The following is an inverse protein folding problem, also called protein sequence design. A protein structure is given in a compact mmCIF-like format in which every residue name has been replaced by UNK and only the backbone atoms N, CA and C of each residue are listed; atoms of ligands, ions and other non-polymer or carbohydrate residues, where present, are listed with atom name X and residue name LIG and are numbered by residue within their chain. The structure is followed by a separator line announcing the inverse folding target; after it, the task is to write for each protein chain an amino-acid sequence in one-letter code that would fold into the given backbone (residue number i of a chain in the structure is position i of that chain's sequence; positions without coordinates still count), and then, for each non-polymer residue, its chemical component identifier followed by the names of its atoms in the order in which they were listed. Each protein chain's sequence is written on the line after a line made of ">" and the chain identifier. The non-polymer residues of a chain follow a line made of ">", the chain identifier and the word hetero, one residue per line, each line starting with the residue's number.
data_IF_698152768270
#
_entry.id   IF_698152768270
#
_cell.length_a   1.000
_cell.length_b   1.000
_cell.length_c   1.000
_cell.angle_alpha   90.00
_cell.angle_beta   90.00
_cell.angle_gamma   90.00
#
_symmetry.space_group_name_H-M   'P 1'
#
loop_
_entity.id
_entity.type
_entity.pdbx_description
1 polymer ?
#
# COMPACT_ATOMS: atom_id res chain seq x y z
N UNK A 1 13.59 -30.30 44.37
CA UNK A 1 13.20 -30.21 43.11
C UNK A 1 12.16 -29.40 42.65
N UNK A 2 12.55 -27.60 42.26
CA UNK A 2 11.26 -27.09 42.31
C UNK A 2 10.79 -26.21 41.25
N UNK A 3 9.79 -26.15 40.57
CA UNK A 3 9.26 -26.12 39.33
C UNK A 3 7.98 -25.46 39.14
N UNK A 4 7.94 -24.10 40.03
CA UNK A 4 7.36 -23.24 39.34
C UNK A 4 7.18 -22.59 38.31
N UNK A 5 5.50 -23.05 37.33
CA UNK A 5 5.67 -22.60 36.45
C UNK A 5 4.16 -21.46 36.65
N UNK A 6 4.30 -20.00 36.19
CA UNK A 6 3.95 -19.56 37.00
C UNK A 6 2.89 -18.64 35.38
N UNK A 7 2.12 -19.28 35.53
CA UNK A 7 1.59 -18.69 33.74
C UNK A 7 1.03 -17.30 33.78
N UNK A 8 1.53 -16.44 33.41
CA UNK A 8 0.87 -15.29 33.45
C UNK A 8 0.67 -14.51 32.51
N UNK A 9 -0.41 -15.49 32.34
CA UNK A 9 -1.83 -14.79 31.00
C UNK A 9 -2.24 -13.42 30.52
N UNK A 10 -1.95 -12.40 30.55
CA UNK A 10 -2.49 -11.18 30.64
C UNK A 10 -3.65 -11.25 29.36
N UNK A 11 -4.62 -11.10 30.05
CA UNK A 11 -5.91 -11.50 29.72
C UNK A 11 -5.95 -9.92 28.89
N UNK A 12 -5.98 -9.32 27.80
CA UNK A 12 -6.70 -8.16 27.25
C UNK A 12 -7.73 -8.36 26.71
N UNK A 13 -8.84 -7.54 27.03
CA UNK A 13 -10.23 -7.75 26.92
C UNK A 13 -10.79 -7.08 25.63
N UNK A 14 -10.62 -8.09 24.94
CA UNK A 14 -11.07 -8.14 23.24
C UNK A 14 -10.43 -9.52 22.94
N UNK A 15 -11.44 -10.60 22.17
CA UNK A 15 -11.07 -12.03 21.77
C UNK A 15 -10.15 -11.70 20.96
N UNK A 16 -8.90 -11.51 20.83
CA UNK A 16 -7.72 -11.65 19.92
C UNK A 16 -6.44 -12.05 20.93
N UNK A 17 -5.90 -13.29 20.03
CA UNK A 17 -4.23 -13.88 20.17
C UNK A 17 -3.71 -12.87 19.79
N UNK A 18 -2.86 -12.48 20.43
CA UNK A 18 -1.40 -12.01 19.90
C UNK A 18 -0.39 -12.72 19.39
N UNK A 19 0.07 -13.06 18.30
CA UNK A 19 1.02 -13.54 17.72
C UNK A 19 2.60 -13.48 18.19
N UNK A 20 2.62 -14.16 19.21
CA UNK A 20 4.20 -14.13 19.61
C UNK A 20 4.86 -15.46 18.36
N UNK A 21 5.61 -14.79 17.40
CA UNK A 21 6.89 -15.15 16.72
C UNK A 21 8.04 -14.78 17.79
N UNK A 22 8.52 -16.17 17.98
CA UNK A 22 9.85 -15.95 18.52
C UNK A 22 10.59 -16.02 17.71
N UNK A 23 11.72 -14.98 17.73
CA UNK A 23 12.92 -14.30 16.88
C UNK A 23 13.79 -15.30 16.85
N UNK A 24 14.22 -15.88 16.08
CA UNK A 24 15.42 -16.66 16.56
C UNK A 24 16.55 -15.57 16.66
N UNK A 25 17.35 -15.33 16.63
CA UNK A 25 18.78 -14.30 17.39
C UNK A 25 19.73 -13.81 15.99
N UNK A 26 20.10 -13.42 15.20
CA UNK A 26 20.95 -13.37 14.35
C UNK A 26 22.46 -12.56 15.36
N UNK A 27 23.60 -13.59 15.14
CA UNK A 27 24.49 -13.14 16.11
C UNK A 27 25.23 -11.51 14.95
N UNK A 28 25.66 -11.10 15.91
CA UNK A 28 26.25 -9.77 16.07
C UNK A 28 27.86 -9.63 16.55
N UNK A 29 28.85 -9.49 15.42
CA UNK A 29 30.12 -9.08 15.44
C UNK A 29 30.72 -7.75 15.29
N UNK A 30 30.87 -7.16 16.23
CA UNK A 30 31.19 -5.58 15.68
C UNK A 30 32.60 -5.45 14.66
N UNK A 31 32.51 -4.00 13.49
CA UNK A 31 34.10 -3.89 13.68
C UNK A 31 33.87 -2.49 13.13
N UNK A 32 34.73 -1.34 13.53
CA UNK A 32 34.72 -0.15 13.66
C UNK A 32 35.79 0.81 13.31
N UNK A 33 35.31 1.79 13.16
CA UNK A 33 36.33 2.82 12.50
C UNK A 33 36.95 2.71 11.28
N UNK A 34 37.61 3.98 9.80
CA UNK A 34 37.80 5.24 10.24
C UNK A 34 37.66 6.40 9.64
N UNK A 35 37.18 7.34 9.48
CA UNK A 35 36.75 8.86 8.79
C UNK A 35 38.05 9.33 8.39
N UNK A 36 37.78 9.89 7.02
CA UNK A 36 38.28 11.50 6.69
C UNK A 36 37.55 12.18 5.64
N UNK A 37 38.32 13.31 5.44
CA UNK A 37 37.41 14.31 5.04
C UNK A 37 37.89 14.83 3.79
N UNK A 38 37.43 15.06 2.59
CA UNK A 38 37.96 16.32 1.51
C UNK A 38 37.26 17.71 1.14
N UNK A 39 37.32 18.90 0.76
CA UNK A 39 37.51 20.18 0.27
C UNK A 39 36.50 20.05 -0.85
N UNK A 40 36.08 21.27 -1.66
CA UNK A 40 35.53 22.58 -1.34
C UNK A 40 34.88 23.11 -2.26
N UNK A 41 33.95 24.11 -1.91
CA UNK A 41 33.23 25.45 -2.93
C UNK A 41 33.25 25.26 -4.30
N UNK A 42 32.12 25.57 -4.21
CA UNK A 42 32.33 27.45 -5.82
C UNK A 42 30.88 28.05 -5.16
N UNK A 43 31.22 29.65 -5.12
CA UNK A 43 29.74 30.38 -4.85
C UNK A 43 29.78 31.23 -6.85
N UNK A 44 28.35 31.74 -6.85
CA UNK A 44 28.29 32.36 -7.63
C UNK A 44 26.97 33.20 -7.74
N UNK A 45 27.21 34.22 -6.65
CA UNK A 45 25.95 35.53 -7.13
C UNK A 45 26.37 36.44 -7.71
N UNK A 46 25.14 36.41 -8.71
CA UNK A 46 24.70 38.38 -9.02
C UNK A 46 23.23 38.63 -9.50
N UNK A 47 22.78 39.78 -9.22
CA UNK A 47 21.95 40.45 -9.00
C UNK A 47 21.81 41.62 -9.93
N UNK A 48 20.81 42.40 -9.83
CA UNK A 48 20.86 43.61 -10.76
C UNK A 48 20.68 43.33 -12.46
N UNK A 49 19.51 43.60 -13.30
CA UNK A 49 18.38 45.30 -13.11
C UNK A 49 17.83 45.17 -13.91
N UNK A 50 16.65 45.81 -13.94
CA UNK A 50 16.12 47.35 -13.50
C UNK A 50 14.64 47.02 -13.42
N UNK A 51 13.67 48.50 -13.25
CA UNK A 51 12.39 48.38 -13.08
C UNK A 51 12.37 49.44 -14.47
N UNK A 52 10.98 49.75 -14.82
CA UNK A 52 10.20 50.89 -15.13
C UNK A 52 8.71 50.45 -15.59
N UNK A 53 7.94 51.74 -14.90
CA UNK A 53 6.58 51.97 -15.24
C UNK A 53 5.94 51.73 -16.88
N UNK A 54 4.60 51.10 -17.00
CA UNK A 54 3.40 51.79 -18.00
C UNK A 54 2.98 50.90 -19.05
N UNK A 55 1.28 51.32 -18.57
CA UNK A 55 0.03 51.43 -19.57
C UNK A 55 -0.16 50.27 -20.11
N UNK A 56 -1.02 49.51 -19.17
CA UNK A 56 -2.62 49.17 -19.57
C UNK A 56 -2.74 49.35 -21.40
N UNK A 57 -3.38 48.41 -22.17
CA UNK A 57 -4.26 48.10 -23.42
C UNK A 57 -4.17 46.69 -23.38
N UNK A 58 -5.87 46.34 -23.61
CA UNK A 58 -6.54 45.27 -24.76
C UNK A 58 -5.48 44.90 -25.23
N UNK A 59 -5.44 43.32 -25.01
CA UNK A 59 -5.28 42.33 -26.25
C UNK A 59 -6.70 40.89 -25.58
N UNK A 60 -7.17 40.86 -26.59
CA UNK A 60 -8.05 40.09 -26.81
C UNK A 60 -7.77 38.79 -26.82
N UNK A 61 -7.34 37.95 -25.84
CA UNK A 61 -6.92 36.37 -25.56
C UNK A 61 -7.82 35.62 -26.13
N UNK A 62 -7.91 35.35 -27.51
CA UNK A 62 -8.63 34.57 -27.48
C UNK A 62 -7.59 33.24 -27.14
N UNK A 63 -7.82 32.26 -26.08
CA UNK A 63 -7.44 31.07 -25.80
C UNK A 63 -8.30 29.84 -26.28
N UNK A 64 -7.83 29.65 -27.66
CA UNK A 64 -8.40 28.50 -28.55
C UNK A 64 -7.31 27.46 -27.65
N UNK A 65 -7.32 27.48 -26.86
CA UNK A 65 -7.00 25.83 -26.15
C UNK A 65 -7.52 25.25 -26.97
N UNK A 66 -6.31 24.00 -27.79
CA UNK A 66 -7.51 22.76 -27.76
C UNK A 66 -7.99 22.06 -26.95
N UNK A 67 -9.30 22.42 -26.69
CA UNK A 67 -9.89 21.57 -25.72
C UNK A 67 -9.51 19.90 -26.13
N UNK A 68 -8.54 19.36 -26.38
CA UNK A 68 -7.65 17.94 -26.25
C UNK A 68 -9.11 16.85 -26.08
N UNK A 69 -9.64 17.20 -26.50
CA UNK A 69 -11.09 15.79 -26.36
C UNK A 69 -10.78 14.39 -25.75
N UNK A 70 -10.92 14.77 -24.17
CA UNK A 70 -10.27 13.59 -23.96
C UNK A 70 -10.41 12.26 -24.31
N UNK A 71 -9.62 11.15 -24.44
CA UNK A 71 -10.05 9.95 -25.02
C UNK A 71 -10.72 9.40 -23.91
N UNK A 72 -11.32 8.32 -23.53
CA UNK A 72 -11.30 7.56 -22.72
C UNK A 72 -10.07 6.61 -22.35
N UNK A 73 -9.34 6.50 -22.92
CA UNK A 73 -8.14 6.18 -22.13
C UNK A 73 -7.44 7.25 -21.38
N UNK A 74 -7.25 8.48 -21.64
CA UNK A 74 -7.02 9.45 -21.31
C UNK A 74 -7.59 9.98 -19.93
N UNK A 75 -9.17 9.72 -20.00
CA UNK A 75 -9.76 9.76 -18.62
C UNK A 75 -9.43 8.30 -17.62
N UNK A 76 -9.15 7.65 -18.48
CA UNK A 76 -8.73 6.07 -17.44
C UNK A 76 -7.47 6.63 -16.60
N UNK A 77 -6.28 7.23 -17.38
CA UNK A 77 -4.97 7.09 -17.07
C UNK A 77 -5.05 8.50 -15.72
N UNK A 78 -5.80 9.40 -15.54
CA UNK A 78 -5.94 10.14 -14.91
C UNK A 78 -6.60 9.87 -13.75
N UNK A 79 -7.20 9.10 -13.44
CA UNK A 79 -8.21 8.14 -12.85
C UNK A 79 -7.43 7.11 -11.43
N UNK A 80 -6.32 6.40 -12.73
CA UNK A 80 -5.23 5.92 -12.21
C UNK A 80 -3.86 6.58 -11.40
N UNK A 81 -3.74 7.78 -11.59
CA UNK A 81 -3.21 8.43 -11.16
C UNK A 81 -3.36 8.65 -9.83
N UNK A 82 -4.66 10.33 -9.84
CA UNK A 82 -5.37 10.03 -8.63
C UNK A 82 -5.15 8.67 -7.78
N UNK A 83 -5.72 7.68 -8.17
CA UNK A 83 -6.02 6.36 -7.16
C UNK A 83 -4.23 6.03 -6.38
N UNK A 84 -3.35 5.81 -7.69
CA UNK A 84 -1.97 5.33 -7.45
C UNK A 84 -1.40 6.46 -6.21
N UNK A 85 -1.85 7.45 -6.28
CA UNK A 85 -1.03 8.82 -5.86
C UNK A 85 -2.04 8.80 -4.16
N UNK A 86 -2.95 8.95 -4.29
CA UNK A 86 -4.01 8.25 -2.85
C UNK A 86 -3.60 7.39 -2.14
N UNK A 87 -3.69 6.01 -2.95
CA UNK A 87 -3.01 4.68 -2.22
C UNK A 87 -1.37 4.85 -1.53
N UNK A 88 -0.21 5.62 -2.18
CA UNK A 88 0.93 5.29 -1.88
C UNK A 88 0.82 6.67 -0.32
N UNK A 89 -0.11 7.20 -0.46
CA UNK A 89 -0.50 8.23 1.23
C UNK A 89 -0.81 7.44 2.63
N UNK A 90 -1.30 6.22 2.38
CA UNK A 90 -1.71 5.55 3.21
C UNK A 90 -0.68 4.56 3.39
N UNK A 91 -0.20 4.74 4.93
CA UNK A 91 0.81 4.23 5.78
C UNK A 91 0.34 2.86 6.04
N UNK A 92 1.12 1.91 6.33
CA UNK A 92 1.04 0.70 6.56
C UNK A 92 1.41 0.51 7.90
N UNK A 93 0.29 -0.08 8.28
CA UNK A 93 -0.06 0.19 9.73
C UNK A 93 1.27 -1.00 10.84
N UNK A 94 2.08 -0.44 11.65
CA UNK A 94 3.42 -0.98 12.30
C UNK A 94 2.74 -1.68 13.47
N UNK A 95 1.61 -1.49 14.26
CA UNK A 95 0.99 -2.73 15.08
C UNK A 95 0.20 -3.51 14.59
N UNK A 96 0.77 -4.77 14.60
CA UNK A 96 0.31 -5.63 13.79
C UNK A 96 0.46 -7.26 14.46
N UNK A 97 -0.30 -8.51 13.83
CA UNK A 97 0.15 -10.03 14.52
C UNK A 97 -1.75 -10.27 15.71
N UNK A 98 -2.46 -9.77 15.40
CA UNK A 98 -3.94 -10.30 15.36
C UNK A 98 -4.32 -11.44 14.69
N UNK A 99 -4.26 -12.60 15.58
CA UNK A 99 -4.32 -14.29 15.18
C UNK A 99 -5.87 -14.02 14.19
N UNK A 100 -5.97 -13.31 13.34
CA UNK A 100 -7.68 -13.13 12.57
C UNK A 100 -7.79 -14.87 11.95
N UNK A 101 -9.10 -15.73 12.44
CA UNK A 101 -9.28 -16.72 11.60
C UNK A 101 -9.58 -16.68 10.38
N UNK A 102 -9.94 -17.35 9.30
CA UNK A 102 -10.21 -17.16 8.01
C UNK A 102 -10.43 -18.41 7.21
N UNK A 103 -11.09 -18.19 6.33
CA UNK A 103 -11.77 -19.68 5.39
C UNK A 103 -11.07 -19.04 3.96
N UNK A 104 -10.32 -18.33 3.34
CA UNK A 104 -10.64 -17.77 1.96
C UNK A 104 -9.47 -16.45 2.14
N UNK A 105 -8.75 -16.36 1.35
CA UNK A 105 -8.07 -14.84 0.72
C UNK A 105 -8.64 -13.52 1.43
N UNK A 106 -9.39 -13.57 0.33
CA UNK A 106 -10.74 -12.49 0.03
C UNK A 106 -11.31 -12.43 1.76
N UNK A 107 -11.93 -13.20 2.23
CA UNK A 107 -12.23 -13.59 3.47
C UNK A 107 -11.30 -12.68 4.38
N UNK A 108 -9.93 -12.94 4.12
CA UNK A 108 -8.75 -12.37 5.30
C UNK A 108 -9.13 -10.77 5.01
N UNK A 109 -8.80 -10.46 3.40
CA UNK A 109 -8.78 -9.66 2.98
C UNK A 109 -10.17 -8.40 3.62
N UNK A 110 -10.87 -8.54 3.86
CA UNK A 110 -12.48 -8.14 4.02
C UNK A 110 -11.84 -7.52 5.81
N UNK A 111 -11.54 -8.75 6.80
CA UNK A 111 -11.34 -9.07 7.79
C UNK A 111 -10.49 -7.66 8.17
N UNK A 112 -9.19 -8.11 7.24
CA UNK A 112 -7.97 -6.91 7.53
C UNK A 112 -8.89 -5.20 7.09
N UNK A 113 -9.39 -5.16 6.29
CA UNK A 113 -9.99 -3.65 5.66
C UNK A 113 -10.67 -3.40 7.02
N UNK A 114 -11.56 -4.10 7.67
CA UNK A 114 -12.60 -3.51 8.66
C UNK A 114 -11.64 -3.28 9.87
N UNK A 115 -10.67 -4.77 10.53
CA UNK A 115 -10.03 -4.79 11.54
C UNK A 115 -8.77 -2.97 11.41
N UNK A 116 -8.26 -2.87 10.51
CA UNK A 116 -7.23 -1.58 10.73
C UNK A 116 -7.64 -0.41 9.70
N UNK A 117 -9.15 -0.30 9.29
CA UNK A 117 -9.90 0.83 8.82
C UNK A 117 -9.06 1.22 7.78
N UNK A 118 -8.55 0.39 6.81
CA UNK A 118 -7.89 1.12 5.51
C UNK A 118 -8.18 0.24 4.10
N UNK A 119 -8.16 0.79 3.49
CA UNK A 119 -8.63 0.12 1.44
C UNK A 119 -7.28 -0.74 1.39
N UNK A 120 -7.58 -2.10 0.56
CA UNK A 120 -6.28 -2.62 -0.07
C UNK A 120 -6.17 -1.97 -1.80
N UNK A 121 -4.77 -2.81 -1.87
CA UNK A 121 -4.71 -2.21 -3.56
C UNK A 121 -5.52 -3.28 -4.24
N UNK A 122 -6.13 -2.34 -5.30
CA UNK A 122 -6.49 -3.15 -6.60
C UNK A 122 -5.62 -3.99 -6.97
N UNK A 123 -4.49 -3.98 -7.10
CA UNK A 123 -3.91 -5.39 -7.59
C UNK A 123 -3.40 -6.46 -6.31
N UNK A 124 -3.77 -6.21 -4.78
CA UNK A 124 -4.15 -7.10 -4.22
C UNK A 124 -5.28 -7.64 -4.32
N UNK A 125 -6.26 -6.75 -4.18
CA UNK A 125 -7.88 -7.13 -4.11
C UNK A 125 -7.70 -8.09 -5.31
N UNK A 126 -7.05 -7.78 -6.30
CA UNK A 126 -6.73 -9.01 -7.37
C UNK A 126 -6.71 -10.21 -7.47
N UNK A 127 -4.96 -10.31 -6.32
CA UNK A 127 -4.48 -11.16 -6.19
C UNK A 127 -5.35 -12.00 -5.43
N UNK A 128 -5.47 -11.80 -4.01
CA UNK A 128 -6.37 -12.66 -3.08
C UNK A 128 -7.92 -13.25 -3.89
N UNK A 129 -8.10 -12.68 -4.82
CA UNK A 129 -9.25 -13.05 -5.48
C UNK A 129 -8.68 -14.35 -6.33
N UNK A 130 -7.50 -14.40 -7.52
CA UNK A 130 -6.79 -14.89 -7.89
C UNK A 130 -6.30 -16.24 -7.01
N UNK A 131 -5.66 -15.98 -5.76
CA UNK A 131 -5.68 -17.25 -5.25
C UNK A 131 -6.56 -17.80 -4.62
N UNK A 132 -7.67 -17.29 -4.04
CA UNK A 132 -9.15 -18.38 -3.65
C UNK A 132 -9.53 -19.06 -5.34
N UNK A 133 -9.37 -18.68 -6.47
CA UNK A 133 -9.96 -19.46 -7.52
C UNK A 133 -8.77 -20.15 -8.01
N UNK A 134 -7.53 -20.24 -7.55
CA UNK A 134 -6.16 -21.06 -7.62
C UNK A 134 -6.59 -22.53 -6.71
N UNK A 135 -7.73 -22.47 -5.53
CA UNK A 135 -7.52 -23.68 -4.80
C UNK A 135 -9.32 -24.65 -5.51
N UNK A 136 -9.78 -23.82 -6.49
CA UNK A 136 -10.75 -25.01 -7.21
C UNK A 136 -10.41 -25.86 -8.12
N UNK A 137 -11.01 -26.92 -7.44
CA UNK A 137 -10.37 -28.13 -8.22
C UNK A 137 -9.37 -29.42 -7.52
N UNK A 138 -9.13 -28.53 -6.29
CA UNK A 138 -7.99 -29.05 -5.48
C UNK A 138 -8.73 -30.12 -4.75
N UNK A 139 -7.64 -30.75 -4.15
CA UNK A 139 -8.29 -32.23 -2.56
C UNK A 139 -8.60 -31.04 -1.91
N UNK A 140 -7.90 -29.93 -1.21
CA UNK A 140 -8.05 -28.92 -0.08
C UNK A 140 -8.98 -28.10 -0.98
N UNK A 141 -9.87 -28.23 -1.70
CA UNK A 141 -10.83 -26.96 -1.73
C UNK A 141 -11.52 -26.38 -0.99
N UNK A 142 -12.08 -27.41 0.26
CA UNK A 142 -13.28 -27.21 1.09
C UNK A 142 -12.48 -27.13 2.48
N UNK A 143 -11.32 -27.22 2.57
CA UNK A 143 -10.39 -27.14 3.91
C UNK A 143 -9.76 -25.69 4.62
N UNK A 144 -10.47 -25.38 5.41
CA UNK A 144 -10.51 -23.90 5.71
C UNK A 144 -9.34 -23.58 5.64
N UNK A 145 -8.71 -22.00 5.45
CA UNK A 145 -7.15 -21.36 4.60
C UNK A 145 -6.24 -21.36 5.83
N UNK A 146 -6.96 -21.30 6.79
CA UNK A 146 -6.48 -20.90 8.40
C UNK A 146 -5.71 -22.36 8.92
N UNK A 147 -5.96 -23.76 9.44
CA UNK A 147 -5.78 -24.30 8.76
C UNK A 147 -4.80 -25.16 7.90
N UNK A 148 -4.73 -24.43 6.85
CA UNK A 148 -3.51 -24.77 6.05
C UNK A 148 -2.08 -23.60 6.28
N UNK A 149 -2.64 -21.97 6.32
CA UNK A 149 -1.60 -21.22 6.59
C UNK A 149 -1.96 -20.46 8.25
N UNK A 150 -1.01 -20.42 8.59
CA UNK A 150 -1.17 -19.89 10.41
C UNK A 150 -1.55 -18.32 10.34
N UNK A 151 -2.55 -17.51 10.39
CA UNK A 151 -3.25 -16.35 10.38
C UNK A 151 -1.79 -15.17 10.48
N UNK A 152 -0.91 -15.49 11.14
CA UNK A 152 -0.49 -14.13 11.34
C UNK A 152 1.12 -14.05 10.28
N UNK A 153 1.16 -15.19 9.61
CA UNK A 153 2.24 -15.76 8.31
C UNK A 153 1.13 -14.69 7.27
N UNK A 154 -0.56 -15.45 6.89
CA UNK A 154 -0.95 -15.14 5.89
C UNK A 154 -1.54 -13.22 5.99
N UNK A 155 -1.19 -12.88 7.45
CA UNK A 155 -1.65 -11.24 7.82
C UNK A 155 -0.59 -11.00 6.88
N UNK A 156 0.45 -11.62 7.27
CA UNK A 156 2.14 -10.55 7.13
C UNK A 156 2.26 -10.52 5.61
N UNK A 157 2.02 -11.73 4.91
CA UNK A 157 1.80 -11.85 3.03
C UNK A 157 1.06 -10.37 2.78
N UNK A 158 -0.10 -10.53 3.38
CA UNK A 158 -0.95 -9.92 2.71
C UNK A 158 -0.11 -8.12 2.60
N UNK A 159 0.43 -7.97 4.03
CA UNK A 159 0.98 -6.38 4.02
C UNK A 159 2.03 -6.27 3.30
N UNK A 160 3.20 -7.17 3.31
CA UNK A 160 4.26 -6.98 2.33
C UNK A 160 3.64 -7.15 0.66
N UNK A 161 2.56 -7.65 0.08
CA UNK A 161 2.15 -7.16 -0.99
C UNK A 161 1.51 -6.24 -1.35
N UNK A 162 0.71 -5.53 -0.45
CA UNK A 162 0.34 -4.00 -0.12
C UNK A 162 1.09 -3.34 -0.05
N UNK A 163 2.22 -3.06 0.60
CA UNK A 163 3.59 -2.44 0.39
C UNK A 163 4.11 -2.48 -0.67
N UNK A 164 4.69 -3.10 -1.63
CA UNK A 164 4.89 -3.34 -2.85
C UNK A 164 3.95 -2.89 -3.85
N UNK A 165 2.91 -3.10 -3.78
CA UNK A 165 1.89 -2.57 -4.76
C UNK A 165 1.51 -0.93 -4.02
N UNK A 166 1.54 -0.38 -3.11
CA UNK A 166 1.08 1.09 -2.61
C UNK A 166 2.73 1.53 -3.43
N UNK A 167 4.08 1.53 -3.13
CA UNK A 167 4.92 1.72 -3.61
C UNK A 167 5.63 2.06 -4.90
N UNK A 168 5.58 0.51 -5.38
CA UNK A 168 6.02 0.40 -6.60
C UNK A 168 5.58 0.39 -8.46
N UNK A 169 4.18 0.63 -8.00
CA UNK A 169 3.16 0.24 -8.78
C UNK A 169 2.86 1.97 -9.86
N UNK A 170 3.49 1.94 -11.35
CA UNK A 170 2.75 3.34 -11.81
C UNK A 170 1.28 3.60 -12.04
N UNK A 171 0.95 4.27 -12.29
CA UNK A 171 -0.35 4.54 -12.56
C UNK A 171 -0.69 3.95 -14.29
N UNK A 172 -0.11 4.24 -15.07
CA UNK A 172 0.30 3.47 -16.36
C UNK A 172 0.20 2.06 -16.55
N UNK A 173 0.35 1.56 -15.85
CA UNK A 173 0.76 -0.10 -15.57
C UNK A 173 -0.86 -0.19 -14.68
N UNK A 174 -1.46 0.20 -13.70
CA UNK A 174 -2.59 0.43 -12.95
C UNK A 174 -4.00 0.55 -14.30
N UNK A 175 -3.72 1.55 -15.27
CA UNK A 175 -4.55 2.31 -16.17
C UNK A 175 -4.72 1.00 -17.17
N UNK A 176 -3.50 0.71 -17.40
CA UNK A 176 -3.79 -0.67 -18.72
C UNK A 176 -4.62 -1.75 -18.14
N UNK A 177 -4.49 -1.82 -16.95
CA UNK A 177 -5.24 -3.13 -16.27
C UNK A 177 -6.65 -2.90 -16.37
N UNK A 178 -6.98 -1.09 -15.97
CA UNK A 178 -8.54 -1.10 -15.99
C UNK A 178 -8.68 -1.46 -17.05
N UNK A 179 -8.11 -1.08 -18.21
CA UNK A 179 -8.70 -0.75 -19.52
C UNK A 179 -8.76 -2.11 -19.94
N UNK A 180 -8.18 -3.53 -19.61
CA UNK A 180 -8.63 -4.71 -19.77
C UNK A 180 -9.55 -5.39 -18.58
N UNK A 181 -9.94 -4.46 -17.97
CA UNK A 181 -10.55 -5.38 -17.57
C UNK A 181 -12.10 -4.32 -16.85
N UNK A 182 -13.26 -4.46 -17.64
CA UNK A 182 -14.63 -3.35 -17.65
C UNK A 182 -14.98 -3.40 -16.11
N UNK A 183 -14.67 -4.60 -15.22
CA UNK A 183 -15.17 -4.43 -13.70
C UNK A 183 -14.56 -4.06 -12.35
N UNK A 184 -12.87 -3.99 -12.76
CA UNK A 184 -12.33 -3.15 -12.23
C UNK A 184 -12.64 -2.53 -10.92
N UNK A 185 -13.66 -1.42 -11.52
CA UNK A 185 -14.40 -1.01 -9.90
C UNK A 185 -14.66 -1.59 -9.01
N UNK A 186 -15.07 -2.76 -9.42
CA UNK A 186 -15.77 -4.23 -8.04
C UNK A 186 -14.42 -4.46 -6.97
N UNK A 187 -13.31 -3.70 -7.84
CA UNK A 187 -11.91 -4.41 -6.76
C UNK A 187 -11.44 -2.90 -6.02
N UNK A 188 -11.67 -2.03 -6.76
CA UNK A 188 -11.44 -0.57 -6.11
C UNK A 188 -12.20 -0.67 -4.80
N UNK A 189 -11.52 -0.13 -3.91
CA UNK A 189 -12.07 -0.33 -2.34
C UNK A 189 -12.74 1.37 -2.15
N UNK A 190 -13.90 1.61 -1.90
CA UNK A 190 -14.65 2.91 -1.68
C UNK A 190 -13.22 4.04 -0.33
N UNK A 191 -13.13 4.93 -0.97
CA UNK A 191 -11.79 5.80 -0.37
C UNK A 191 -12.63 6.13 0.57
N UNK A 192 -12.63 6.76 1.96
CA UNK A 192 -12.93 7.06 2.95
C UNK A 192 -11.65 8.18 2.60
N UNK A 193 -12.16 9.78 3.34
CA UNK A 193 -13.26 10.00 3.63
C UNK A 193 -14.03 10.86 2.37
N UNK A 194 -15.40 10.26 2.36
CA UNK A 194 -16.15 11.70 1.64
C UNK A 194 -15.84 12.97 1.42
N UNK A 195 -15.85 13.45 0.00
CA UNK A 195 -15.56 14.34 -0.42
C UNK A 195 -17.21 15.29 -0.44
#
# INVERSE_FOLDING_TARGET
>A
MSTNYEVNSVLSAQGYIVCDMKRTIPWIDPVDVISSDESSSSDSDIELNDGLDGQRLSNYVTIDQPFKEMTSEGVLIRRAEMYQDYMRHIPIPVQRGSAIPFSSWVGLGKSIKQLYQQPLHYLTNILLNTWDQQRIGSEDEHTPLDIMIHPCKAEATIWLVEEVHRRTSSHHHVAKIWQSDPMHHAFVDSIFPKL
#
